data_IF_651691335864
#
_entry.id   IF_651691335864
#
_cell.length_a   1.000
_cell.length_b   1.000
_cell.length_c   1.000
_cell.angle_alpha   90.00
_cell.angle_beta   90.00
_cell.angle_gamma   90.00
#
_symmetry.space_group_name_H-M   'P 1'
#
loop_
_entity.id
_entity.type
_entity.pdbx_description
1 polymer ?
#
# COMPACT_ATOMS: atom_id res chain seq x y z
N UNK A 1 25.04 21.53 22.73
CA UNK A 1 24.29 20.65 22.13
C UNK A 1 22.93 21.20 21.77
N UNK A 2 22.65 21.67 20.62
CA UNK A 2 21.35 21.90 20.17
C UNK A 2 20.80 20.33 20.14
N UNK A 3 19.71 19.94 21.15
CA UNK A 3 18.75 19.30 20.71
C UNK A 3 17.65 19.86 19.66
N UNK A 4 17.86 19.35 18.56
CA UNK A 4 17.14 19.98 16.97
C UNK A 4 15.68 19.37 18.14
N UNK A 5 14.87 20.40 17.81
CA UNK A 5 13.62 20.73 18.02
C UNK A 5 12.73 19.87 16.90
N UNK A 6 11.61 18.64 16.97
CA UNK A 6 11.46 18.48 16.15
C UNK A 6 9.79 19.18 15.57
N UNK A 7 9.99 19.48 14.31
CA UNK A 7 8.82 20.36 13.08
C UNK A 7 7.59 19.83 14.34
N UNK A 8 6.39 20.85 13.95
CA UNK A 8 4.79 20.38 14.22
C UNK A 8 4.50 19.08 14.03
N UNK A 9 4.90 18.84 12.88
CA UNK A 9 3.93 18.36 11.80
C UNK A 9 4.92 16.74 12.27
N UNK A 10 6.06 16.76 12.22
CA UNK A 10 6.63 15.63 13.23
C UNK A 10 6.01 14.98 14.60
N UNK A 11 6.07 15.94 15.34
CA UNK A 11 5.15 15.70 16.69
C UNK A 11 3.54 15.27 16.76
N UNK A 12 3.07 15.52 15.48
CA UNK A 12 1.93 15.15 15.23
C UNK A 12 1.95 13.88 14.87
N UNK A 13 2.73 13.30 14.00
CA UNK A 13 3.25 11.98 13.25
C UNK A 13 3.47 10.95 14.60
N UNK A 14 4.17 11.45 15.91
CA UNK A 14 4.83 10.83 16.86
C UNK A 14 3.22 10.40 17.82
N UNK A 15 2.39 11.22 17.72
CA UNK A 15 1.54 11.37 18.68
C UNK A 15 0.32 10.53 17.99
N UNK A 16 0.13 10.98 16.33
CA UNK A 16 -0.96 9.70 16.07
C UNK A 16 -0.51 8.20 15.90
N UNK A 17 0.93 8.08 15.74
CA UNK A 17 1.41 6.36 15.76
C UNK A 17 0.98 6.01 17.12
N UNK A 18 1.47 6.83 18.04
CA UNK A 18 1.37 6.38 19.68
C UNK A 18 0.06 5.53 19.83
N UNK A 19 -0.93 6.95 19.56
CA UNK A 19 -2.50 6.10 19.93
C UNK A 19 -2.73 5.19 19.03
N UNK A 20 -2.88 5.39 17.67
CA UNK A 20 -3.26 4.04 16.72
C UNK A 20 -2.61 3.06 16.81
N UNK A 21 -1.31 2.65 17.64
CA UNK A 21 -0.23 1.45 17.98
C UNK A 21 -0.90 1.40 19.19
N UNK A 22 -1.41 2.19 19.82
CA UNK A 22 -2.05 1.19 21.12
C UNK A 22 -3.66 1.26 20.85
N UNK A 23 -4.20 1.48 20.14
CA UNK A 23 -5.39 0.96 19.64
C UNK A 23 -5.56 -0.52 18.66
N UNK A 24 -4.36 -0.58 18.47
CA UNK A 24 -3.74 -2.07 17.69
C UNK A 24 -3.74 -2.15 16.21
N UNK A 25 -4.19 -1.03 15.35
CA UNK A 25 -4.31 -0.78 14.32
C UNK A 25 -2.34 -1.30 13.47
N UNK A 26 -1.90 -1.23 14.43
CA UNK A 26 -0.21 -1.81 13.71
C UNK A 26 -0.05 -2.94 14.19
N UNK A 27 -0.87 -3.94 14.64
CA UNK A 27 -0.66 -5.25 15.16
C UNK A 27 0.25 -6.20 14.22
N UNK A 28 0.98 -7.08 14.46
CA UNK A 28 1.38 -7.96 13.32
C UNK A 28 0.61 -9.41 13.31
N UNK A 29 -0.49 -9.46 14.71
CA UNK A 29 -1.18 -10.65 14.70
C UNK A 29 -2.29 -10.38 13.61
N UNK A 30 -2.67 -8.79 13.32
CA UNK A 30 -3.65 -8.72 12.74
C UNK A 30 -3.66 -8.86 10.46
N UNK A 31 -2.38 -8.85 10.43
CA UNK A 31 -1.54 -8.82 8.96
C UNK A 31 -1.84 -9.86 8.61
N UNK A 32 -1.93 -10.08 7.29
CA UNK A 32 -3.07 -11.00 6.48
C UNK A 32 -1.50 -11.41 5.14
N UNK A 33 -1.22 -12.68 5.12
CA UNK A 33 -0.21 -13.42 4.29
C UNK A 33 -0.92 -13.19 2.58
N UNK A 34 0.41 -12.62 1.89
CA UNK A 34 0.53 -11.84 0.82
C UNK A 34 -0.16 -13.54 -0.13
N UNK A 35 -0.70 -13.44 -0.70
CA UNK A 35 -1.49 -14.19 -1.60
C UNK A 35 -0.16 -15.04 -3.00
N UNK A 36 0.05 -16.25 -2.46
CA UNK A 36 0.68 -16.70 -3.63
C UNK A 36 0.39 -16.83 -4.83
N UNK A 37 -1.22 -16.84 -5.15
CA UNK A 37 -1.28 -17.28 -6.14
C UNK A 37 -2.81 -16.33 -6.71
N UNK A 38 -2.60 -14.98 -7.39
CA UNK A 38 -3.11 -14.12 -7.27
C UNK A 38 -3.48 -13.61 -8.74
N UNK A 39 -4.56 -13.36 -9.27
CA UNK A 39 -4.88 -13.36 -11.26
C UNK A 39 -5.34 -11.96 -11.43
N UNK A 40 -5.67 -11.31 -10.45
CA UNK A 40 -5.91 -9.79 -9.95
C UNK A 40 -5.15 -9.05 -9.36
N UNK A 41 -4.92 -8.17 -9.59
CA UNK A 41 -4.16 -6.68 -8.44
C UNK A 41 -5.02 -5.75 -8.59
N UNK A 42 -5.88 -4.58 -7.24
CA UNK A 42 -6.31 -3.23 -7.22
C UNK A 42 -5.00 -2.40 -6.98
N UNK A 43 -5.24 -1.63 -7.80
CA UNK A 43 -4.29 -0.94 -7.69
C UNK A 43 -4.89 0.67 -7.12
N UNK A 44 -4.61 1.11 -5.98
CA UNK A 44 -5.15 2.35 -5.76
C UNK A 44 -4.13 3.51 -5.96
N UNK A 45 -4.23 4.71 -6.59
CA UNK A 45 -3.43 5.62 -6.70
C UNK A 45 -3.81 6.30 -7.97
N UNK A 46 -2.82 7.56 -8.12
CA UNK A 46 -3.55 8.60 -9.06
C UNK A 46 -3.18 7.80 -10.60
N UNK A 47 -4.01 8.08 -11.53
CA UNK A 47 -4.31 8.02 -12.58
C UNK A 47 -3.27 8.38 -13.69
N UNK A 48 -2.04 9.63 -13.21
CA UNK A 48 -1.37 10.57 -13.44
C UNK A 48 0.01 10.34 -13.06
N UNK A 49 0.41 9.25 -12.85
CA UNK A 49 1.78 9.17 -11.98
C UNK A 49 2.60 8.09 -12.49
N UNK A 50 3.39 8.27 -11.82
CA UNK A 50 4.62 6.46 -12.44
C UNK A 50 4.36 5.80 -11.90
N UNK A 51 3.93 6.35 -10.51
CA UNK A 51 3.84 4.92 -9.69
C UNK A 51 2.62 3.78 -10.59
N UNK A 52 1.80 4.18 -10.90
CA UNK A 52 0.91 3.01 -11.63
C UNK A 52 1.90 2.77 -13.16
N UNK A 53 2.26 3.44 -13.81
CA UNK A 53 3.46 3.01 -14.95
C UNK A 53 4.65 1.67 -13.95
N UNK A 54 4.85 1.71 -13.42
CA UNK A 54 6.41 1.13 -12.54
C UNK A 54 5.71 -0.09 -12.41
N UNK A 55 4.66 -0.60 -11.25
CA UNK A 55 3.56 -1.20 -10.98
C UNK A 55 3.68 -2.42 -12.16
N UNK A 56 2.61 -1.68 -12.89
CA UNK A 56 2.17 -2.26 -14.54
C UNK A 56 3.81 -2.69 -15.45
N UNK A 57 4.78 -1.97 -15.43
CA UNK A 57 5.80 -2.62 -15.83
C UNK A 57 6.60 -3.72 -15.43
N UNK A 58 7.01 -3.54 -14.21
CA UNK A 58 7.41 -4.78 -13.48
C UNK A 58 6.76 -5.80 -13.83
N UNK A 59 5.26 -5.83 -13.18
CA UNK A 59 4.03 -6.82 -13.17
C UNK A 59 4.09 -7.69 -14.87
N UNK A 60 3.71 -6.97 -15.62
CA UNK A 60 4.38 -7.54 -16.93
C UNK A 60 5.12 -8.71 -17.45
N UNK A 61 6.67 -7.60 -16.93
CA UNK A 61 7.74 -9.00 -17.16
C UNK A 61 8.11 -10.15 -16.24
N UNK A 62 6.96 -9.89 -15.15
CA UNK A 62 7.06 -10.86 -13.90
C UNK A 62 5.51 -12.05 -14.64
N UNK A 63 4.95 -11.48 -14.93
CA UNK A 63 3.68 -12.48 -15.18
C UNK A 63 2.56 -11.53 -16.00
N UNK A 64 3.07 -11.51 -17.46
CA UNK A 64 2.03 -11.06 -18.86
C UNK A 64 0.45 -11.40 -18.74
N UNK A 65 -0.16 -12.21 -17.86
CA UNK A 65 -1.41 -12.97 -17.85
C UNK A 65 -2.00 -12.28 -16.63
N UNK A 66 -1.58 -11.30 -15.46
CA UNK A 66 -1.69 -10.61 -14.17
C UNK A 66 -2.90 -9.54 -14.86
N UNK A 67 -4.08 -9.27 -14.33
CA UNK A 67 -4.42 -8.36 -14.63
C UNK A 67 -4.91 -7.57 -13.39
N UNK A 68 -5.29 -6.43 -13.87
CA UNK A 68 -5.42 -4.62 -12.93
C UNK A 68 -6.53 -4.23 -13.31
N UNK A 69 -7.02 -3.40 -11.94
CA UNK A 69 -8.25 -2.65 -12.06
C UNK A 69 -7.46 -1.61 -11.18
N UNK A 70 -7.48 -0.45 -12.08
CA UNK A 70 -7.45 0.83 -11.08
C UNK A 70 -8.57 1.50 -10.18
N UNK A 71 -8.40 1.87 -9.14
CA UNK A 71 -8.99 2.86 -8.13
C UNK A 71 -8.67 4.42 -8.12
N UNK A 72 -8.54 5.01 -8.99
CA UNK A 72 -7.73 6.28 -8.90
C UNK A 72 -8.31 7.03 -7.76
N UNK A 73 -7.33 7.68 -7.47
CA UNK A 73 -7.54 8.58 -5.53
C UNK A 73 -6.61 9.82 -6.36
N UNK A 74 -6.74 11.14 -5.98
CA UNK A 74 -6.06 11.84 -5.43
C UNK A 74 -5.11 11.44 -4.40
N UNK A 75 -3.55 11.70 -4.63
CA UNK A 75 -2.74 10.95 -3.68
C UNK A 75 -1.71 12.29 -2.62
N UNK A 76 -2.55 13.70 -3.04
CA UNK A 76 -1.65 14.78 -2.08
C UNK A 76 -3.05 15.16 -1.97
N UNK A 77 -2.73 16.29 -0.92
CA UNK A 77 -3.73 17.34 -0.58
C UNK A 77 -4.77 17.11 0.97
N UNK A 78 -5.13 17.94 0.72
CA UNK A 78 -6.07 17.82 2.90
C UNK A 78 -7.18 16.84 2.39
N UNK A 79 -7.36 16.99 1.42
CA UNK A 79 -8.90 16.57 0.72
C UNK A 79 -9.22 14.68 0.48
N UNK A 80 -7.72 14.57 0.44
CA UNK A 80 -7.07 13.26 -0.40
C UNK A 80 -7.19 12.06 0.88
N UNK A 81 -7.74 12.16 2.16
CA UNK A 81 -7.51 10.73 3.15
C UNK A 81 -9.14 10.33 3.08
N UNK A 82 -9.79 10.90 2.44
CA UNK A 82 -11.23 10.11 2.44
C UNK A 82 -11.69 9.65 1.10
N UNK A 83 -11.08 10.45 0.29
CA UNK A 83 -11.18 9.41 -1.23
C UNK A 83 -10.26 8.58 -1.31
N UNK A 84 -8.88 8.22 -0.49
CA UNK A 84 -8.26 7.37 -0.61
C UNK A 84 -8.92 5.91 -0.19
N UNK A 85 -9.43 6.36 1.34
CA UNK A 85 -10.16 5.34 1.89
C UNK A 85 -10.57 4.81 1.26
N UNK A 86 -12.24 5.43 0.36
CA UNK A 86 -13.06 4.99 -0.50
C UNK A 86 -12.64 3.85 -1.64
N UNK A 87 -11.44 4.64 -2.26
CA UNK A 87 -10.65 3.83 -3.24
C UNK A 87 -10.45 2.69 -2.60
N UNK A 88 -9.66 2.54 -1.47
CA UNK A 88 -9.26 1.12 -0.91
C UNK A 88 -10.84 0.29 -0.44
N UNK A 89 -11.89 0.48 -0.02
CA UNK A 89 -12.84 -0.12 0.46
C UNK A 89 -13.59 -0.37 -1.26
N UNK A 90 -13.41 0.17 -1.65
CA UNK A 90 -14.04 -0.18 -3.25
C UNK A 90 -13.23 -1.18 -3.95
N UNK A 91 -11.32 -1.43 -3.66
CA UNK A 91 -11.11 -2.49 -4.09
C UNK A 91 -11.06 -3.91 -3.20
N UNK A 92 -11.55 -3.47 -2.21
CA UNK A 92 -11.73 -4.19 -1.27
C UNK A 92 -13.51 -5.31 -1.19
N UNK A 93 -14.02 -4.37 -1.94
CA UNK A 93 -15.35 -5.03 -1.94
C UNK A 93 -14.96 -5.58 -3.50
N UNK A 94 -14.53 -5.25 -4.18
CA UNK A 94 -14.44 -6.38 -5.63
C UNK A 94 -13.78 -7.73 -5.50
N UNK A 95 -14.74 -7.95 -6.05
CA UNK A 95 -14.53 -9.87 -5.46
C UNK A 95 -13.48 -10.36 -6.89
N UNK A 96 -13.03 -9.53 -7.60
CA UNK A 96 -11.77 -10.01 -8.80
C UNK A 96 -10.38 -9.49 -7.99
N UNK A 97 -10.56 -8.67 -7.00
CA UNK A 97 -8.98 -8.25 -6.32
C UNK A 97 -8.64 -9.65 -5.45
N UNK A 98 -7.27 -9.61 -5.83
CA UNK A 98 -7.40 -10.77 -5.13
C UNK A 98 -5.83 -10.04 -3.65
N UNK A 99 -5.51 -9.05 -4.26
CA UNK A 99 -4.59 -8.11 -3.92
C UNK A 99 -4.61 -6.16 -3.75
N UNK A 100 -4.03 -5.45 -2.78
CA UNK A 100 -4.40 -4.40 -3.01
C UNK A 100 -3.42 -3.70 -3.37
N UNK A 101 -2.15 -3.19 -4.28
CA UNK A 101 -1.20 -2.07 -3.80
C UNK A 101 -1.90 -0.68 -3.88
N UNK A 102 -1.50 0.17 -2.76
CA UNK A 102 -2.06 1.25 -2.46
C UNK A 102 -0.52 1.81 -2.66
N UNK A 103 -0.17 3.09 -3.34
CA UNK A 103 0.85 3.89 -3.66
C UNK A 103 1.08 4.86 -4.13
N UNK A 104 2.29 5.96 -3.83
CA UNK A 104 2.19 6.99 -4.08
C UNK A 104 3.90 7.28 -4.34
N UNK A 105 4.23 8.09 -5.57
CA UNK A 105 5.48 8.75 -5.63
C UNK A 105 6.07 9.63 -4.24
N UNK A 106 7.49 9.54 -4.53
CA UNK A 106 8.26 10.14 -3.20
C UNK A 106 7.56 11.95 -3.08
N UNK A 107 7.74 12.49 -2.00
CA UNK A 107 7.55 13.72 -2.01
C UNK A 107 8.10 14.14 -0.61
N UNK A 108 7.69 15.06 0.28
CA UNK A 108 8.24 15.52 1.91
C UNK A 108 6.97 15.27 2.17
N UNK A 109 6.68 15.11 3.96
CA UNK A 109 5.91 14.44 4.83
C UNK A 109 4.56 15.58 4.50
N UNK A 110 4.77 16.85 4.29
CA UNK A 110 3.47 17.23 3.95
C UNK A 110 2.62 16.99 2.75
N UNK A 111 3.32 16.56 1.70
CA UNK A 111 2.61 15.69 0.56
C UNK A 111 2.45 14.10 0.78
N UNK A 112 3.06 13.50 1.64
CA UNK A 112 2.36 12.18 1.89
C UNK A 112 1.89 12.41 3.36
N UNK A 113 1.18 13.36 3.77
CA UNK A 113 0.23 13.66 5.30
C UNK A 113 -1.02 12.88 4.95
N UNK A 114 -1.71 13.04 3.91
CA UNK A 114 -2.78 12.12 3.35
C UNK A 114 -3.24 10.42 3.71
N UNK A 115 -1.89 9.89 3.99
CA UNK A 115 -1.69 8.85 3.92
C UNK A 115 -1.26 8.80 5.93
N UNK A 116 -1.43 9.08 6.41
CA UNK A 116 -1.50 9.52 7.50
C UNK A 116 -2.85 9.59 8.54
N UNK A 117 -3.75 10.04 7.17
CA UNK A 117 -4.85 10.29 8.02
C UNK A 117 -5.80 8.83 8.31
N UNK A 118 -6.51 9.01 9.33
CA UNK A 118 -7.26 8.06 10.24
C UNK A 118 -7.80 7.13 9.64
N UNK A 119 -8.54 7.65 8.34
CA UNK A 119 -9.84 6.95 7.84
C UNK A 119 -8.82 6.35 6.56
N UNK A 120 -7.79 6.39 6.07
CA UNK A 120 -7.14 5.94 5.75
C UNK A 120 -6.39 4.34 6.50
N UNK A 121 -6.03 4.79 7.96
CA UNK A 121 -5.60 3.62 8.16
C UNK A 121 -6.68 2.79 9.26
N UNK A 122 -7.97 3.15 9.38
CA UNK A 122 -9.53 2.45 9.27
C UNK A 122 -9.42 1.38 8.14
N UNK A 123 -9.68 1.93 6.79
CA UNK A 123 -9.72 1.24 5.89
C UNK A 123 -9.15 0.15 5.45
N UNK A 124 -7.54 0.57 5.69
CA UNK A 124 -6.28 -0.75 5.72
C UNK A 124 -6.55 -1.46 6.41
N UNK A 125 -6.72 -1.07 7.85
CA UNK A 125 -6.90 -2.34 8.69
C UNK A 125 -8.09 -3.00 8.56
N UNK A 126 -9.44 -2.56 8.33
CA UNK A 126 -10.32 -3.62 8.19
C UNK A 126 -10.85 -4.44 6.92
N UNK A 127 -9.69 -3.73 6.29
CA UNK A 127 -9.94 -4.79 4.70
C UNK A 127 -9.24 -6.18 4.74
N UNK A 128 -10.50 -6.62 3.75
CA UNK A 128 -10.23 -8.38 3.98
C UNK A 128 -9.27 -9.11 2.78
N UNK A 129 -9.08 -8.33 1.89
CA UNK A 129 -8.24 -8.69 0.79
C UNK A 129 -6.52 -7.96 1.51
N UNK A 130 -5.60 -8.58 1.07
CA UNK A 130 -4.27 -7.93 1.78
C UNK A 130 -3.89 -6.66 0.92
N UNK A 131 -3.19 -5.84 1.62
CA UNK A 131 -2.84 -4.74 1.05
C UNK A 131 -1.33 -4.39 1.18
N UNK A 132 -0.64 -4.28 0.05
CA UNK A 132 0.69 -3.71 0.14
C UNK A 132 0.93 -2.14 -0.08
N UNK A 133 1.68 -1.60 0.75
CA UNK A 133 2.27 -0.09 0.67
C UNK A 133 3.62 0.31 0.38
N UNK A 134 3.00 0.93 -0.57
CA UNK A 134 4.14 1.52 -1.47
C UNK A 134 4.11 3.26 -1.82
N UNK A 135 3.97 3.52 -0.21
CA UNK A 135 4.24 5.37 -0.02
C UNK A 135 5.13 5.62 0.19
N UNK A 136 5.60 5.51 1.48
CA UNK A 136 6.78 5.73 2.11
C UNK A 136 8.32 5.23 1.10
N UNK A 137 9.12 6.16 1.15
CA UNK A 137 10.24 5.41 1.13
C UNK A 137 11.44 4.63 1.90
N UNK A 138 12.50 4.34 1.91
CA UNK A 138 13.32 3.42 2.80
C UNK A 138 12.96 3.49 3.87
N UNK A 139 13.53 5.50 4.03
CA UNK A 139 13.63 5.78 5.48
C UNK A 139 12.26 6.84 5.98
N UNK A 140 11.44 6.93 4.92
CA UNK A 140 10.30 7.65 5.48
C UNK A 140 9.17 6.77 5.62
N UNK A 141 8.61 6.77 6.66
CA UNK A 141 7.53 5.74 6.85
C UNK A 141 6.10 6.72 6.91
N UNK A 142 4.85 5.79 6.67
CA UNK A 142 3.92 7.01 6.45
C UNK A 142 3.20 5.84 7.26
N UNK A 143 1.79 6.43 7.94
CA UNK A 143 0.89 5.36 8.88
C UNK A 143 0.17 4.56 8.37
N UNK A 144 -0.08 4.74 7.08
CA UNK A 144 -0.02 3.49 6.04
C UNK A 144 0.72 2.43 5.75
N UNK A 145 1.87 2.56 6.03
CA UNK A 145 2.77 1.69 5.61
C UNK A 145 2.90 0.90 6.83
N UNK A 146 2.83 1.49 7.69
CA UNK A 146 2.75 0.34 9.43
C UNK A 146 1.72 -0.36 9.35
N UNK A 147 0.65 0.03 9.05
CA UNK A 147 -1.37 -0.21 8.95
C UNK A 147 -0.96 -1.37 8.05
N UNK A 148 -0.72 -1.65 7.11
CA UNK A 148 -0.57 -2.51 5.56
C UNK A 148 -0.27 -3.65 6.13
N UNK A 149 -0.25 -4.76 5.28
CA UNK A 149 0.20 -6.49 5.51
C UNK A 149 1.33 -6.43 5.15
N UNK A 150 1.97 -5.86 4.05
CA UNK A 150 3.15 -5.48 3.89
C UNK A 150 3.66 -4.11 3.06
N UNK A 151 4.54 -4.09 3.24
CA UNK A 151 5.40 -2.57 2.76
C UNK A 151 6.45 -2.60 1.65
N UNK A 152 6.09 -2.41 0.66
CA UNK A 152 7.41 -2.13 -0.77
C UNK A 152 8.32 -0.82 -0.62
N UNK A 153 9.76 -0.43 -0.31
CA UNK A 153 10.05 0.61 -0.33
C UNK A 153 10.14 1.06 -1.42
N UNK A 154 9.55 0.61 -2.51
CA UNK A 154 9.07 1.17 -4.17
C UNK A 154 7.68 0.81 -4.67
N UNK A 155 7.35 1.45 -5.38
CA UNK A 155 6.08 0.93 -6.10
C UNK A 155 6.66 -0.49 -6.75
N UNK A 156 7.56 -0.41 -7.72
CA UNK A 156 8.36 -1.78 -8.45
C UNK A 156 8.33 -2.48 -7.40
N UNK A 157 8.89 -2.48 -6.09
CA UNK A 157 9.31 -3.43 -5.00
C UNK A 157 7.48 -3.77 -4.48
N UNK A 158 6.54 -3.27 -4.42
CA UNK A 158 5.51 -3.59 -4.21
C UNK A 158 4.92 -4.49 -5.17
N UNK A 159 5.30 -4.21 -6.63
CA UNK A 159 4.57 -4.67 -7.54
C UNK A 159 5.36 -6.39 -7.82
N UNK A 160 6.75 -6.77 -7.21
CA UNK A 160 7.24 -7.62 -6.81
C UNK A 160 6.61 -8.80 -5.92
N UNK A 161 6.44 -8.12 -4.49
CA UNK A 161 5.26 -8.71 -3.96
C UNK A 161 4.81 -8.96 -4.21
N UNK A 162 3.67 -8.62 -5.04
CA UNK A 162 2.35 -9.25 -5.09
C UNK A 162 2.60 -9.61 -6.40
N UNK A 163 3.41 -10.03 -7.69
CA UNK A 163 3.20 -10.57 -8.58
C UNK A 163 4.43 -11.42 -8.70
N UNK A 164 4.31 -12.89 -8.66
CA UNK A 164 5.31 -14.09 -8.72
C UNK A 164 5.48 -13.79 -9.88
N UNK A 165 7.16 -14.28 -10.19
CA UNK A 165 7.64 -14.87 -11.50
C UNK A 165 6.40 -16.08 -12.42
N UNK A 166 6.43 -16.06 -13.59
CA UNK A 166 5.64 -17.06 -14.13
C UNK A 166 6.11 -18.44 -13.97
N UNK A 167 7.71 -18.68 -14.19
CA UNK A 167 8.41 -19.81 -13.81
C UNK A 167 7.60 -19.94 -12.61
N UNK A 168 8.04 -19.23 -11.74
CA UNK A 168 7.73 -19.90 -10.10
C UNK A 168 6.06 -20.23 -10.00
N UNK A 169 5.37 -19.92 -10.42
CA UNK A 169 3.88 -20.05 -10.88
C UNK A 169 3.61 -21.42 -10.81
N UNK A 170 4.95 -21.80 -12.06
CA UNK A 170 4.47 -23.23 -13.16
C UNK A 170 5.06 -24.09 -12.28
N UNK A 171 6.49 -23.83 -11.28
CA UNK A 171 7.05 -24.61 -10.35
C UNK A 171 6.00 -24.99 -8.95
N UNK A 172 5.05 -24.15 -8.52
CA UNK A 172 4.70 -24.47 -7.81
C UNK A 172 3.26 -25.22 -7.83
N UNK A 173 2.52 -25.24 -9.34
CA UNK A 173 1.81 -25.92 -9.77
C UNK A 173 2.61 -27.43 -10.37
N UNK A 174 3.68 -27.80 -10.41
CA UNK A 174 4.21 -29.21 -11.07
C UNK A 174 4.14 -29.63 -9.47
N UNK A 175 4.44 -29.06 -7.94
CA UNK A 175 4.81 -29.50 -7.20
C UNK A 175 3.08 -30.10 -6.42
N UNK A 176 2.25 -29.33 -6.43
CA UNK A 176 1.18 -30.37 -5.93
C UNK A 176 -0.07 -31.23 -7.18
N UNK A 177 0.80 -31.55 -8.20
CA UNK A 177 0.37 -32.64 -9.19
C UNK A 177 1.78 -34.09 -8.70
#
# INVERSE_FOLDING_TARGET
MQVGSKSPLQLEFDALQRELSALGYFDDAHKQPIPVLSSCIGIVTSSTGAVLHDILHISEHRNPLMQFKLFSVPVQGTTAGPIIAKGIEAADKDPDVDVIIVGRGGGSMEDLWCFNDRVVIEAIYNASTPIISAVGHETDYTLADYAADMRGATPSHAAEIAVLPLTTLQQHLQQKL
#
